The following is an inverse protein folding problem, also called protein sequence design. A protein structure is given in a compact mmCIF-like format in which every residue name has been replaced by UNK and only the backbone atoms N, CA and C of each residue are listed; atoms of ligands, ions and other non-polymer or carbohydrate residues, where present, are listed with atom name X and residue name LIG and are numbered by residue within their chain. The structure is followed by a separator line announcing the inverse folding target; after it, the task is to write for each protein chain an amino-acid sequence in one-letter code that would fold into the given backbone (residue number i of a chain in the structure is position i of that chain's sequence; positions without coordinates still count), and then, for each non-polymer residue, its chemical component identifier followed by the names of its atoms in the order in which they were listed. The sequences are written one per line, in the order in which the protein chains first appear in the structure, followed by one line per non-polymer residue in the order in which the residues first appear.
data_IF_711197839156
#
_entry.id   IF_711197839156
#
_cell.length_a   1.000
_cell.length_b   1.000
_cell.length_c   1.000
_cell.angle_alpha   90.00
_cell.angle_beta   90.00
_cell.angle_gamma   90.00
#
_symmetry.space_group_name_H-M   'P 1'
#
loop_
_entity.id
_entity.type
_entity.pdbx_description
1 polymer ?
#
# COMPACT_ATOMS: atom_id res chain seq x y z
N UNK A 1 -11.83 7.76 13.10
CA UNK A 1 -10.48 6.95 12.17
C UNK A 1 -10.55 5.74 12.25
N UNK A 2 -10.52 4.68 10.81
CA UNK A 2 -10.90 3.52 10.27
C UNK A 2 -9.25 3.42 9.96
N UNK A 3 -9.07 2.32 10.40
CA UNK A 3 -7.05 1.48 9.79
C UNK A 3 -7.64 0.31 9.47
N UNK A 4 -7.18 -0.34 8.63
CA UNK A 4 -7.26 -1.81 8.00
C UNK A 4 -5.88 -1.91 7.95
N UNK A 5 -5.37 -3.04 8.03
CA UNK A 5 -3.64 -3.83 7.98
C UNK A 5 -4.48 -5.63 7.34
N UNK A 6 -4.18 -5.40 6.08
CA UNK A 6 -4.38 -6.17 4.70
C UNK A 6 -3.11 -6.92 4.66
N UNK A 7 -2.45 -7.73 4.50
CA UNK A 7 -1.76 -8.69 3.94
C UNK A 7 -2.24 -9.55 2.69
N UNK A 8 -1.93 -9.38 1.53
CA UNK A 8 -2.15 -9.12 0.07
C UNK A 8 -1.34 -10.47 -0.85
N UNK A 9 -0.06 -10.79 -0.19
CA UNK A 9 0.43 -11.71 -1.38
C UNK A 9 0.79 -11.92 -2.47
N UNK A 10 1.06 -10.64 -2.47
CA UNK A 10 1.43 -9.88 -3.64
C UNK A 10 0.42 -9.08 -4.58
N UNK A 11 1.06 -7.63 -4.42
CA UNK A 11 -0.20 -6.41 -4.94
C UNK A 11 -0.67 -7.10 -6.14
N UNK A 12 0.25 -6.80 -7.07
CA UNK A 12 -0.08 -7.08 -8.42
C UNK A 12 -1.21 -8.34 -8.73
N UNK A 13 -1.44 -9.16 -7.91
CA UNK A 13 -2.05 -10.46 -8.21
C UNK A 13 -3.69 -9.74 -7.21
N UNK A 14 -3.32 -8.90 -6.33
CA UNK A 14 -4.41 -8.30 -5.58
C UNK A 14 -5.30 -7.15 -6.47
N UNK A 15 -4.62 -6.46 -7.48
CA UNK A 15 -5.15 -5.63 -8.12
C UNK A 15 -5.89 -6.65 -9.51
N UNK A 16 -5.62 -7.15 -10.05
CA UNK A 16 -6.01 -8.31 -10.87
C UNK A 16 -7.44 -8.58 -10.15
N UNK A 17 -7.71 -8.84 -9.12
CA UNK A 17 -8.90 -9.56 -8.24
C UNK A 17 -9.77 -8.40 -7.45
N UNK A 18 -9.71 -7.26 -7.72
CA UNK A 18 -10.38 -6.14 -7.66
C UNK A 18 -9.84 -5.54 -6.46
N UNK A 19 -8.90 -5.33 -5.89
CA UNK A 19 -8.45 -5.20 -5.03
C UNK A 19 -8.72 -3.25 -4.42
N UNK A 20 -8.89 -2.52 -5.51
CA UNK A 20 -9.29 -1.16 -5.92
C UNK A 20 -10.33 -1.01 -5.16
N UNK A 21 -11.75 -2.13 -6.35
CA UNK A 21 -13.07 -1.77 -5.57
C UNK A 21 -13.32 -2.09 -4.04
N UNK A 22 -12.52 -2.68 -4.09
CA UNK A 22 -12.51 -3.23 -2.39
C UNK A 22 -12.38 -1.87 -1.61
N UNK A 23 -10.89 -1.96 -1.87
CA UNK A 23 -10.89 -0.61 -0.94
C UNK A 23 -11.40 0.20 -1.38
N UNK A 24 -12.07 1.32 -1.95
CA UNK A 24 -13.16 2.30 -2.13
C UNK A 24 -14.21 1.94 -1.56
N UNK A 25 -14.45 0.78 -1.61
CA UNK A 25 -15.86 0.12 -0.66
C UNK A 25 -15.63 0.12 0.61
N UNK A 26 -14.61 -0.45 1.45
CA UNK A 26 -14.60 -0.73 2.81
C UNK A 26 -13.75 0.81 3.14
N UNK A 27 -13.42 1.89 2.36
CA UNK A 27 -13.35 2.96 2.80
C UNK A 27 -12.18 3.59 3.88
N UNK A 28 -11.30 2.93 4.18
CA UNK A 28 -10.55 2.92 5.52
C UNK A 28 -9.71 4.53 5.37
N UNK A 29 -9.72 5.09 6.76
CA UNK A 29 -8.59 6.53 6.55
C UNK A 29 -7.55 5.75 5.97
N UNK A 30 -6.68 5.07 6.82
CA UNK A 30 -5.65 4.79 6.25
C UNK A 30 -5.43 3.20 6.49
N UNK A 31 -4.83 2.31 5.50
CA UNK A 31 -4.52 1.07 4.95
C UNK A 31 -3.06 0.70 5.08
N UNK A 32 -2.61 -0.39 5.82
CA UNK A 32 -1.76 -0.63 5.63
C UNK A 32 -1.61 -2.38 5.04
N UNK A 33 -0.53 -2.13 3.91
CA UNK A 33 -0.54 -3.55 3.26
C UNK A 33 0.83 -4.15 3.70
N UNK A 34 0.56 -5.51 3.70
CA UNK A 34 1.81 -6.37 3.65
C UNK A 34 2.05 -7.50 2.74
N UNK A 35 3.07 -7.81 2.32
CA UNK A 35 3.34 -9.11 1.19
C UNK A 35 3.27 -8.45 0.07
N UNK A 36 3.54 -6.82 -0.27
CA UNK A 36 3.42 -6.38 -1.54
C UNK A 36 4.06 -7.00 -2.88
N UNK A 37 4.88 -8.09 -2.38
CA UNK A 37 6.24 -8.47 -3.20
C UNK A 37 6.34 -7.44 -4.76
N UNK A 38 6.17 -6.65 -4.35
CA UNK A 38 6.77 -5.42 -5.64
C UNK A 38 7.69 -4.12 -4.96
N UNK A 39 8.49 -4.00 -6.32
CA UNK A 39 8.84 -2.88 -6.26
C UNK A 39 7.78 -1.53 -6.53
N UNK A 40 8.01 -0.05 -6.00
CA UNK A 40 7.11 1.15 -6.34
C UNK A 40 7.32 1.16 -8.07
N UNK A 41 8.35 0.95 -8.78
CA UNK A 41 8.46 1.27 -10.40
C UNK A 41 8.27 0.46 -11.23
N UNK A 42 7.16 -0.69 -10.49
CA UNK A 42 6.67 -1.85 -11.29
C UNK A 42 5.23 -1.57 -10.96
N UNK A 43 4.39 -0.51 -10.14
CA UNK A 43 3.28 -0.61 -10.13
C UNK A 43 2.83 1.14 -10.77
N UNK A 44 1.89 0.99 -11.56
CA UNK A 44 1.41 2.35 -11.44
C UNK A 44 0.41 2.86 -10.22
N UNK A 45 0.76 4.02 -9.95
CA UNK A 45 0.58 4.32 -8.56
C UNK A 45 -0.79 5.28 -8.71
N UNK A 46 -0.85 5.85 -10.01
CA UNK A 46 -2.46 6.59 -9.77
C UNK A 46 -3.57 6.11 -9.50
N UNK A 47 -3.62 4.77 -9.83
CA UNK A 47 -4.61 3.99 -9.74
C UNK A 47 -4.81 4.21 -7.84
N UNK A 48 -3.69 4.30 -7.03
CA UNK A 48 -4.50 4.44 -5.38
C UNK A 48 -5.14 6.26 -5.50
N UNK A 49 -4.32 6.70 -5.62
CA UNK A 49 -4.83 8.34 -5.97
C UNK A 49 -5.97 8.45 -6.10
N UNK A 50 -6.51 8.15 -7.56
CA UNK A 50 -7.65 7.98 -8.16
C UNK A 50 -8.76 7.30 -7.56
N UNK A 51 -7.94 6.24 -6.58
CA UNK A 51 -8.91 5.45 -5.50
C UNK A 51 -9.21 6.24 -3.97
N UNK A 52 -8.87 7.81 -4.30
CA UNK A 52 -9.02 8.80 -3.15
C UNK A 52 -7.62 7.98 -2.10
N UNK A 53 -6.80 7.75 -1.90
CA UNK A 53 -5.25 7.96 -1.04
C UNK A 53 -4.41 8.61 -2.32
N UNK A 54 -4.24 9.64 -1.96
CA UNK A 54 -3.49 10.66 -2.37
C UNK A 54 -1.62 10.47 -1.85
N UNK A 55 -1.75 9.54 -0.81
CA UNK A 55 -0.75 9.62 0.09
C UNK A 55 -0.25 8.44 0.55
N UNK A 56 1.06 8.02 -0.40
CA UNK A 56 1.31 6.35 -0.41
C UNK A 56 2.68 6.49 -0.28
N UNK A 57 3.32 5.18 1.10
CA UNK A 57 4.73 4.90 1.20
C UNK A 57 5.10 3.65 1.29
N UNK A 58 6.02 3.41 0.59
CA UNK A 58 6.67 2.13 0.34
C UNK A 58 7.58 1.63 0.40
N UNK A 59 7.73 0.78 1.15
CA UNK A 59 9.31 -0.26 1.68
C UNK A 59 9.42 -1.53 1.23
N UNK A 60 10.36 -1.62 0.07
CA UNK A 60 10.70 -2.90 -0.45
C UNK A 60 11.93 -3.50 -0.35
N UNK A 61 12.12 -4.55 0.29
CA UNK A 61 13.24 -5.41 0.46
C UNK A 61 13.99 -5.33 -0.54
N UNK A 62 15.20 -5.39 -0.59
CA UNK A 62 16.26 -5.57 -0.90
C UNK A 62 16.11 -6.76 -2.33
N UNK A 63 15.71 -8.06 -1.76
CA UNK A 63 15.27 -9.01 -2.77
C UNK A 63 14.12 -8.76 -3.40
N UNK A 64 14.26 -8.83 -4.64
CA UNK A 64 12.78 -9.44 -5.44
C UNK A 64 11.67 -9.84 -4.87
N UNK A 65 10.86 -9.85 -4.84
CA UNK A 65 10.01 -10.49 -4.88
C UNK A 65 9.61 -11.62 -2.93
N UNK A 66 10.79 -10.87 -2.50
CA UNK A 66 10.89 -11.48 -1.19
C UNK A 66 9.91 -10.55 0.11
N UNK A 67 9.91 -9.25 0.45
CA UNK A 67 9.03 -8.94 1.43
C UNK A 67 8.67 -7.38 1.13
N UNK A 68 7.97 -6.97 1.13
CA UNK A 68 7.62 -5.19 1.51
C UNK A 68 5.90 -5.03 1.82
N UNK A 69 6.19 -3.90 2.04
CA UNK A 69 5.21 -2.78 3.41
C UNK A 69 4.96 -1.88 2.29
N UNK A 70 3.51 -1.51 2.58
CA UNK A 70 2.97 -0.27 1.88
C UNK A 70 1.96 0.45 3.00
N UNK A 71 1.77 1.82 3.18
CA UNK A 71 0.69 2.52 3.74
C UNK A 71 0.04 3.25 2.95
N UNK A 72 -1.18 2.93 2.56
CA UNK A 72 -2.35 4.02 1.90
C UNK A 72 -2.79 5.05 2.84
N UNK A 73 -2.62 6.54 3.00
CA UNK A 73 -3.16 7.20 3.69
C UNK A 73 -4.44 8.16 2.56
N UNK A 74 -5.82 8.63 3.36
CA UNK A 74 -6.66 9.86 3.13
C UNK A 74 -5.92 11.52 3.40
N UNK A 75 -5.00 10.71 4.26
CA UNK A 75 -4.72 12.33 4.89
C UNK A 75 -2.84 12.32 4.94
N UNK A 76 -2.53 13.80 4.75
CA UNK A 76 -0.99 13.70 4.59
C UNK A 76 -0.29 13.52 6.20
N UNK A 77 0.41 12.39 6.61
CA UNK A 77 0.83 12.44 7.86
C UNK A 77 2.11 13.14 8.22
N UNK A 78 2.16 13.61 9.67
CA UNK A 78 3.02 14.48 10.19
C UNK A 78 4.14 14.19 10.20
N UNK A 79 5.02 12.71 9.74
CA UNK A 79 5.83 11.91 9.76
C UNK A 79 5.93 11.08 9.17
N UNK A 80 6.81 10.42 8.17
CA UNK A 80 6.77 8.97 8.04
C UNK A 80 8.47 8.87 7.94
N UNK A 81 8.37 7.37 8.83
CA UNK A 81 9.68 6.76 9.13
C UNK A 81 9.74 5.30 8.03
N UNK A 82 10.89 4.85 7.43
CA UNK A 82 11.39 4.13 7.23
C UNK A 82 12.27 3.11 7.63
N UNK A 83 12.26 1.60 7.84
CA UNK A 83 12.82 0.50 8.13
C UNK A 83 12.73 0.66 10.04
N UNK A 84 13.24 0.83 11.05
CA UNK A 84 13.07 0.54 11.96
C UNK A 84 14.10 1.47 12.86
N UNK A 85 14.89 1.71 12.12
CA UNK A 85 16.04 2.73 12.63
C UNK A 85 17.43 1.42 13.86
N UNK A 86 17.55 0.50 12.99
CA UNK A 86 18.41 -0.55 13.56
C UNK A 86 19.35 -1.14 11.83
#
# INVERSE_FOLDING_TARGET
MNIISYNVNGIRAALKKGFVDWLQAANPDVICIQETKAHKEQLDLDIFENAGYPHHYWFSAQKKGYSSVAILSKHEPNHVEYGTGI
#
